data_IF_118563379200
#
_entry.id   IF_118563379200
#
_cell.length_a   1.000
_cell.length_b   1.000
_cell.length_c   1.000
_cell.angle_alpha   90.00
_cell.angle_beta   90.00
_cell.angle_gamma   90.00
#
_symmetry.space_group_name_H-M   'P 1'
#
loop_
_entity.id
_entity.type
_entity.pdbx_description
1 polymer ?
#
# COMPACT_ATOMS: atom_id res chain seq x y z
N UNK A 1 4.04 -14.64 -2.16
CA UNK A 1 3.95 -15.40 -3.58
C UNK A 1 4.00 -14.31 -4.23
N UNK A 2 4.64 -13.91 -5.24
CA UNK A 2 4.79 -12.32 -6.19
C UNK A 2 3.31 -11.99 -7.44
N UNK A 3 2.70 -10.96 -7.08
CA UNK A 3 1.04 -10.93 -7.82
C UNK A 3 1.37 -10.39 -9.26
N UNK A 4 2.57 -11.50 -9.85
CA UNK A 4 2.37 -11.38 -11.35
C UNK A 4 1.57 -11.30 -12.52
N UNK A 5 0.34 -12.14 -11.64
CA UNK A 5 -0.66 -11.93 -12.91
C UNK A 5 -1.65 -10.30 -12.46
N UNK A 6 -2.00 -10.35 -11.17
CA UNK A 6 -2.42 -8.82 -10.77
C UNK A 6 -1.44 -7.82 -11.31
N UNK A 7 -0.05 -7.53 -11.85
CA UNK A 7 0.78 -6.53 -11.83
C UNK A 7 0.28 -5.97 -13.53
N UNK A 8 0.32 -7.47 -14.35
CA UNK A 8 0.24 -7.51 -15.52
C UNK A 8 -1.18 -6.92 -15.96
N UNK A 9 -2.14 -7.34 -15.30
CA UNK A 9 -3.69 -6.94 -15.56
C UNK A 9 -3.53 -5.20 -15.05
N UNK A 10 -3.34 -4.62 -13.84
CA UNK A 10 -3.02 -3.69 -13.65
C UNK A 10 -2.54 -2.37 -14.48
N UNK A 11 -1.23 -2.49 -14.93
CA UNK A 11 -0.92 -2.27 -16.37
C UNK A 11 -1.34 -2.18 -17.91
N UNK A 12 -2.69 -2.95 -17.58
CA UNK A 12 -3.02 -2.89 -19.06
C UNK A 12 -4.49 -2.06 -18.44
N UNK A 13 -4.66 -1.72 -17.59
CA UNK A 13 -6.05 -0.99 -16.81
C UNK A 13 -5.87 0.68 -17.30
N UNK A 14 -6.80 0.92 -17.98
CA UNK A 14 -7.49 2.47 -17.98
C UNK A 14 -7.99 2.85 -16.37
N UNK A 15 -7.32 4.12 -15.91
CA UNK A 15 -7.99 4.64 -14.58
C UNK A 15 -6.58 3.99 -14.06
N UNK A 16 -5.79 3.30 -13.93
CA UNK A 16 -4.27 3.25 -13.11
C UNK A 16 -3.44 4.12 -13.13
N UNK A 17 -2.74 5.10 -11.98
CA UNK A 17 -2.35 5.89 -12.32
C UNK A 17 -0.49 5.51 -12.03
N UNK A 18 -0.08 4.60 -10.91
CA UNK A 18 0.95 4.35 -10.75
C UNK A 18 0.83 2.98 -9.81
N UNK A 19 1.99 2.12 -10.04
CA UNK A 19 2.30 0.96 -9.31
C UNK A 19 3.55 0.35 -8.98
N UNK A 20 3.35 -0.04 -7.90
CA UNK A 20 5.06 -0.39 -7.24
C UNK A 20 4.26 -2.22 -6.01
N UNK A 21 5.25 -2.48 -6.20
CA UNK A 21 5.68 -3.69 -4.83
C UNK A 21 5.71 -3.29 -4.03
N UNK A 22 5.16 -4.03 -3.01
CA UNK A 22 5.66 -3.93 -1.41
C UNK A 22 7.05 -4.56 -0.94
N UNK A 23 8.00 -4.25 -0.73
CA UNK A 23 9.21 -4.73 -0.58
C UNK A 23 10.04 -4.50 0.88
N UNK A 24 9.32 -3.18 1.21
CA UNK A 24 10.58 -1.93 2.20
C UNK A 24 9.46 -1.54 3.02
N UNK A 25 8.05 -2.04 3.23
CA UNK A 25 7.08 -1.68 3.25
C UNK A 25 6.11 -0.39 2.71
N UNK A 26 4.82 0.08 3.02
CA UNK A 26 3.86 0.52 2.70
C UNK A 26 4.54 2.05 2.63
N UNK A 27 4.97 2.67 3.56
CA UNK A 27 5.24 4.25 3.71
C UNK A 27 6.59 4.18 2.71
N UNK A 28 7.68 3.56 3.01
CA UNK A 28 8.54 3.24 2.07
C UNK A 28 8.43 3.22 0.20
N UNK A 29 7.95 2.76 -0.08
CA UNK A 29 7.19 2.11 -1.42
C UNK A 29 6.45 3.41 -1.68
N UNK A 30 5.14 3.77 -1.04
CA UNK A 30 4.37 4.89 -1.51
C UNK A 30 5.70 5.76 -1.46
N UNK A 31 6.32 6.42 -0.54
CA UNK A 31 7.14 7.29 -0.81
C UNK A 31 7.88 7.18 -1.84
N UNK A 32 8.65 6.26 -2.62
CA UNK A 32 8.72 5.94 -4.07
C UNK A 32 7.72 6.91 -4.70
N UNK A 33 6.47 6.04 -4.92
CA UNK A 33 5.51 6.30 -6.13
C UNK A 33 5.45 8.10 -5.13
N UNK A 34 5.38 8.63 -4.66
CA UNK A 34 5.03 10.24 -4.22
C UNK A 34 6.08 10.94 -5.01
N UNK A 35 7.18 10.36 -5.32
CA UNK A 35 8.29 11.34 -5.01
C UNK A 35 8.82 11.31 -6.40
N UNK A 36 8.48 10.40 -7.12
CA UNK A 36 8.35 10.39 -9.12
C UNK A 36 7.08 10.61 -9.30
N UNK A 37 5.91 10.62 -9.37
CA UNK A 37 4.84 11.33 -9.45
C UNK A 37 4.96 12.91 -8.87
N UNK A 38 5.57 13.49 -8.16
CA UNK A 38 5.24 14.44 -7.75
C UNK A 38 3.93 15.30 -6.59
N UNK A 39 3.77 13.98 -5.97
CA UNK A 39 2.20 14.57 -5.59
C UNK A 39 2.53 13.76 -3.65
N UNK A 40 1.21 14.43 -3.28
CA UNK A 40 1.24 13.23 -1.88
C UNK A 40 0.10 12.73 -1.46
N UNK A 41 -0.07 12.02 -0.35
CA UNK A 41 -0.72 11.22 0.03
C UNK A 41 -1.28 11.32 1.20
N UNK A 42 -2.47 10.60 1.73
CA UNK A 42 -3.23 10.42 3.04
C UNK A 42 -3.89 9.15 3.39
N UNK A 43 -2.89 8.49 3.99
CA UNK A 43 -3.42 7.09 4.57
C UNK A 43 -4.17 6.82 5.56
N UNK A 44 -5.18 5.85 5.49
CA UNK A 44 -6.18 5.62 6.62
C UNK A 44 -5.05 4.14 7.60
N UNK A 45 -4.47 3.97 8.41
CA UNK A 45 -4.20 2.97 8.72
C UNK A 45 -4.25 1.87 9.19
N UNK A 46 -5.81 2.33 9.58
CA UNK A 46 -6.80 0.91 9.69
C UNK A 46 -7.52 0.57 9.05
N UNK A 47 -7.37 0.93 7.61
CA UNK A 47 -7.95 0.18 6.61
C UNK A 47 -6.64 -0.94 6.11
N UNK A 48 -5.45 -0.18 6.25
CA UNK A 48 -4.46 -1.65 5.48
C UNK A 48 -5.23 -2.84 6.52
N UNK A 49 -5.39 -4.02 5.68
CA UNK A 49 -5.46 -5.60 5.14
C UNK A 49 -4.36 -5.63 6.01
N UNK A 50 -4.74 -6.56 7.16
CA UNK A 50 -4.15 -7.48 7.93
C UNK A 50 -4.37 -9.07 8.24
N UNK A 51 -3.69 -10.09 8.00
CA UNK A 51 -4.05 -11.49 7.86
C UNK A 51 -5.09 -11.81 9.94
N UNK A 52 -5.61 -12.84 9.76
CA UNK A 52 -7.01 -13.21 10.85
C UNK A 52 -5.21 -13.28 12.11
N UNK A 53 -5.37 -12.66 13.06
CA UNK A 53 -4.63 -12.86 14.57
C UNK A 53 -3.63 -11.77 14.23
N UNK A 54 -3.34 -11.27 13.15
CA UNK A 54 -2.10 -10.45 13.64
C UNK A 54 -1.81 -9.45 14.40
N UNK A 55 -2.92 -8.43 15.30
CA UNK A 55 -3.13 -7.94 16.48
C UNK A 55 -2.55 -9.04 17.91
N UNK A 56 -2.82 -10.23 17.98
CA UNK A 56 -2.63 -11.07 18.59
C UNK A 56 -1.08 -11.48 18.41
N UNK A 57 -0.41 -11.67 17.65
CA UNK A 57 1.02 -12.24 17.20
C UNK A 57 1.50 -10.99 17.57
N UNK A 58 1.71 -9.62 17.19
CA UNK A 58 1.98 -8.83 17.79
C UNK A 58 2.14 -8.30 18.96
N UNK A 59 1.67 -7.98 19.70
CA UNK A 59 1.00 -8.38 21.15
C UNK A 59 2.15 -9.06 21.81
N UNK A 60 2.12 -10.58 21.23
CA UNK A 60 2.88 -11.53 21.94
C UNK A 60 4.40 -11.15 21.40
N UNK A 61 4.48 -10.43 20.61
CA UNK A 61 6.12 -10.09 20.04
C UNK A 61 6.41 -8.80 20.95
N UNK A 62 5.50 -8.23 21.37
CA UNK A 62 5.93 -6.62 21.48
C UNK A 62 6.05 -5.85 20.71
N UNK A 63 5.52 -5.82 19.58
CA UNK A 63 5.62 -4.86 18.38
C UNK A 63 4.54 -4.31 18.19
N UNK A 64 4.25 -3.13 18.03
CA UNK A 64 3.65 -2.01 17.24
C UNK A 64 2.96 -2.41 16.10
N UNK A 65 1.69 -3.05 16.34
CA UNK A 65 0.74 -3.92 15.17
C UNK A 65 0.71 -2.65 13.68
N UNK A 66 0.29 -1.53 14.19
CA UNK A 66 0.33 -0.18 13.12
C UNK A 66 1.92 -0.18 12.39
N UNK A 67 2.37 0.20 13.27
CA UNK A 67 4.22 0.09 12.71
C UNK A 67 4.51 -1.23 12.02
N UNK A 68 4.23 -2.45 12.45
CA UNK A 68 4.28 -3.68 11.51
C UNK A 68 3.89 -3.51 10.47
N UNK A 69 2.71 -2.67 10.33
CA UNK A 69 1.38 -3.33 9.15
C UNK A 69 1.99 -2.34 8.16
N UNK A 70 2.75 -1.08 8.10
CA UNK A 70 2.90 -0.11 7.57
C UNK A 70 4.70 0.49 6.92
N UNK A 71 5.35 -0.12 7.79
CA UNK A 71 6.77 -0.59 7.67
C UNK A 71 7.25 -1.71 7.76
N UNK A 72 6.56 -2.37 8.05
CA UNK A 72 7.52 -4.38 7.56
C UNK A 72 7.25 -4.44 6.48
N UNK A 73 8.42 -5.01 5.86
CA UNK A 73 8.47 -5.33 4.31
C UNK A 73 8.15 -6.82 4.35
N UNK A 74 8.81 -7.36 3.10
CA UNK A 74 8.36 -8.79 2.61
C UNK A 74 7.50 -9.22 2.30
N UNK A 75 5.65 -8.36 2.46
CA UNK A 75 5.33 -8.40 1.87
C UNK A 75 4.54 -9.36 0.44
N UNK A 76 5.45 -8.39 -0.48
CA UNK A 76 5.33 -8.38 -1.92
C UNK A 76 3.91 -8.04 -2.39
N UNK A 77 2.79 -7.46 -1.72
CA UNK A 77 1.86 -7.39 -2.22
C UNK A 77 1.45 -6.25 -3.29
N UNK A 78 0.80 -5.74 -4.09
CA UNK A 78 0.91 -4.21 -5.12
C UNK A 78 0.14 -3.37 -4.01
N UNK A 79 1.01 -2.18 -4.26
CA UNK A 79 0.45 -0.86 -3.99
C UNK A 79 0.54 0.10 -5.26
N UNK A 80 -0.92 -0.03 -5.53
CA UNK A 80 -0.94 1.20 -6.72
C UNK A 80 -2.30 2.44 -6.71
N UNK A 81 -2.04 3.34 -7.27
CA UNK A 81 -3.31 4.21 -7.04
C UNK A 81 -4.50 4.60 -8.41
N UNK A 82 -5.46 4.85 -8.61
CA UNK A 82 -6.28 4.74 -9.32
C UNK A 82 -6.93 6.27 -9.40
N UNK A 83 -7.43 6.28 -10.61
CA UNK A 83 -8.00 7.57 -10.52
C UNK A 83 -9.43 7.89 -10.76
N UNK A 84 -9.89 9.09 -10.13
CA UNK A 84 -11.22 9.17 -9.61
C UNK A 84 -12.23 8.77 -10.92
N UNK A 85 -11.91 8.56 -12.17
CA UNK A 85 -13.15 8.17 -13.18
C UNK A 85 -12.47 6.55 -13.74
N UNK A 86 -11.93 6.14 -12.14
CA UNK A 86 -11.41 4.53 -12.82
C UNK A 86 -12.02 3.56 -12.59
N UNK A 87 -11.39 2.52 -12.35
CA UNK A 87 -12.98 1.81 -11.81
C UNK A 87 -12.83 1.12 -10.27
N UNK A 88 -13.89 1.04 -9.86
CA UNK A 88 -13.93 0.57 -8.18
C UNK A 88 -13.31 -0.49 -7.62
N UNK A 89 -12.83 -0.31 -6.80
CA UNK A 89 -11.67 -1.12 -5.61
C UNK A 89 -12.63 -2.77 -5.95
N UNK A 90 -14.33 -2.53 -5.76
CA UNK A 90 -14.58 -4.00 -6.21
C UNK A 90 -14.67 -4.79 -7.84
N UNK A 91 -14.27 -3.90 -8.43
CA UNK A 91 -14.70 -4.41 -10.08
C UNK A 91 -13.37 -4.78 -10.11
N UNK A 92 -11.97 -4.10 -9.66
CA UNK A 92 -10.68 -4.08 -9.62
C UNK A 92 -10.89 -5.54 -9.20
N UNK A 93 -10.80 -5.85 -7.71
CA UNK A 93 -11.38 -7.13 -6.46
C UNK A 93 -11.42 -8.45 -7.60
N UNK A 94 -12.78 -8.27 -8.58
CA UNK A 94 -13.27 -9.48 -9.20
C UNK A 94 -12.28 -9.19 -10.56
N UNK A 95 -11.74 -8.57 -10.57
CA UNK A 95 -10.93 -8.95 -12.30
C UNK A 95 -9.36 -9.42 -11.70
N UNK A 96 -8.64 -9.11 -10.62
CA UNK A 96 -7.80 -9.48 -10.08
C UNK A 96 -7.65 -10.58 -9.58
N UNK A 97 -9.19 -11.23 -9.24
CA UNK A 97 -8.95 -12.52 -8.26
C UNK A 97 -8.65 -12.41 -7.12
N UNK A 98 -7.99 -11.44 -6.45
CA UNK A 98 -7.14 -11.19 -5.40
C UNK A 98 -8.17 -9.88 -4.38
N UNK A 99 -8.26 -9.94 -2.94
CA UNK A 99 -8.71 -8.56 -2.15
C UNK A 99 -8.46 -7.08 -2.70
N UNK A 100 -9.09 -6.03 -2.93
CA UNK A 100 -8.31 -4.80 -3.32
C UNK A 100 -8.98 -3.72 -1.38
N UNK A 101 -7.90 -3.05 -1.09
CA UNK A 101 -7.90 -2.11 -0.05
C UNK A 101 -8.01 -1.04 -0.74
N UNK A 102 -9.18 -0.04 -0.02
CA UNK A 102 -8.77 1.42 -0.70
C UNK A 102 -7.89 2.05 1.07
N UNK A 103 -6.36 2.27 1.13
CA UNK A 103 -6.03 2.45 2.36
C UNK A 103 -6.28 4.05 2.24
N UNK A 104 -5.84 5.13 1.38
CA UNK A 104 -6.18 6.20 1.43
C UNK A 104 -6.48 6.98 -0.20
N UNK A 105 -5.59 8.23 -0.10
CA UNK A 105 -6.41 8.86 -0.95
C UNK A 105 -4.84 9.71 -1.25
N UNK A 106 -4.70 9.73 -2.76
CA UNK A 106 -3.69 10.64 -3.05
C UNK A 106 -3.93 12.24 -3.46
N UNK A 107 -3.25 13.04 -3.10
CA UNK A 107 -3.08 14.96 -2.84
C UNK A 107 -2.03 15.35 -3.39
N UNK A 108 -2.61 16.95 -4.14
CA UNK A 108 -2.06 17.57 -4.79
C UNK A 108 -0.70 18.15 -3.28
N UNK A 109 -0.89 18.22 -2.13
CA UNK A 109 0.22 18.61 -1.43
C UNK A 109 1.59 17.26 -1.23
N UNK A 110 2.26 17.78 -1.43
CA UNK A 110 3.37 16.99 -1.26
C UNK A 110 3.43 16.32 0.17
N UNK A 111 4.06 15.37 0.60
CA UNK A 111 4.61 14.80 1.25
C UNK A 111 3.18 13.16 2.06
N UNK A 112 3.76 12.61 2.43
CA UNK A 112 2.50 11.41 3.21
C UNK A 112 1.84 11.93 4.65
N UNK A 113 0.82 11.62 4.91
CA UNK A 113 0.07 11.94 6.24
C UNK A 113 -0.89 10.65 6.41
N UNK A 114 -0.81 10.58 7.66
CA UNK A 114 -1.78 9.50 8.60
C UNK A 114 -0.94 8.11 8.94
N UNK A 115 0.37 8.40 8.14
CA UNK A 115 1.38 7.62 8.44
C UNK A 115 1.93 7.73 10.02
N UNK A 116 2.10 7.05 11.24
CA UNK A 116 2.98 7.49 12.33
C UNK A 116 4.54 7.61 12.22
N UNK A 117 4.89 8.80 12.49
CA UNK A 117 6.62 9.24 12.81
C UNK A 117 7.33 8.03 12.74
N UNK A 118 7.45 6.90 13.28
CA UNK A 118 7.69 5.41 13.67
C UNK A 118 7.69 4.49 12.30
N UNK A 119 6.71 4.64 11.56
CA UNK A 119 6.80 4.08 10.00
C UNK A 119 7.57 4.41 9.33
N UNK A 120 9.14 4.30 9.46
CA UNK A 120 10.30 4.65 8.70
C UNK A 120 10.48 2.77 8.40
N UNK A 121 10.23 2.74 6.67
CA UNK A 121 10.71 1.59 6.36
C UNK A 121 11.85 1.03 6.21
N UNK A 122 13.08 0.21 5.47
CA UNK A 122 14.15 -0.26 5.35
C UNK A 122 14.99 0.80 4.84
N UNK A 123 15.82 1.12 5.09
CA UNK A 123 17.54 1.21 4.23
C UNK A 123 18.46 0.49 4.84
N UNK A 124 19.46 0.06 3.94
CA UNK A 124 20.79 -0.70 3.72
C UNK A 124 21.61 -0.17 4.89
N UNK A 125 21.62 1.03 5.07
CA UNK A 125 23.24 1.92 5.54
C UNK A 125 22.56 3.24 6.04
#
# INVERSE_FOLDING_TARGET
EPRLHAGRLLARSAGIGACIDVSDGIVADLGHVLRASRVGASIEPARVPVPPGFAAACARAGVDPVRLALAGGEDYELLFTVRPDGPSGARLAARLGVTVAEIGVVTRRRGLRGAPASAAGFTHF
#
